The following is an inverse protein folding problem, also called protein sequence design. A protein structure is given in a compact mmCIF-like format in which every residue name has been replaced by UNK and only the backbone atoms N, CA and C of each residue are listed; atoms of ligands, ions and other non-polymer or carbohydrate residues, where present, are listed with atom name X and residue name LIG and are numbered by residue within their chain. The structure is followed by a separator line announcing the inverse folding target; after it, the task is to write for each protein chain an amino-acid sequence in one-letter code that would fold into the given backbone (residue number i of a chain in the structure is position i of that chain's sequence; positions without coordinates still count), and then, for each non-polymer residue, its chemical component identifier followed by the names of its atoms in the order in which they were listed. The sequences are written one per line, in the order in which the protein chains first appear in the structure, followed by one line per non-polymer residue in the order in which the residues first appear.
data_IF_198987119158
#
_entry.id   IF_198987119158
#
_cell.length_a   1.000
_cell.length_b   1.000
_cell.length_c   1.000
_cell.angle_alpha   90.00
_cell.angle_beta   90.00
_cell.angle_gamma   90.00
#
_symmetry.space_group_name_H-M   'P 1'
#
loop_
_entity.id
_entity.type
_entity.pdbx_description
1 polymer ?
#
# COMPACT_ATOMS: atom_id res chain seq x y z
N UNK A 1 14.96 -7.75 -10.63
CA UNK A 1 13.97 -8.70 -11.77
C UNK A 1 13.83 -9.46 -12.64
N UNK A 2 12.63 -10.25 -13.15
CA UNK A 2 12.33 -10.81 -13.74
C UNK A 2 13.06 -10.94 -15.17
N UNK A 3 12.99 -11.84 -16.33
CA UNK A 3 13.12 -11.66 -17.41
C UNK A 3 12.37 -10.89 -18.36
N UNK A 4 12.63 -9.66 -18.55
CA UNK A 4 11.14 -9.33 -19.72
C UNK A 4 11.40 -9.91 -20.91
N UNK A 5 10.44 -10.85 -21.49
CA UNK A 5 10.10 -11.52 -22.47
C UNK A 5 9.56 -10.43 -23.57
N UNK A 6 9.72 -10.21 -25.06
CA UNK A 6 9.16 -9.52 -25.52
C UNK A 6 7.77 -9.96 -26.39
N UNK A 7 6.76 -8.62 -25.73
CA UNK A 7 5.62 -9.36 -26.07
C UNK A 7 4.70 -7.87 -26.47
N UNK A 8 3.06 -8.39 -27.00
CA UNK A 8 2.39 -7.71 -26.80
C UNK A 8 1.63 -7.14 -25.89
N UNK A 9 1.60 -6.47 -25.03
CA UNK A 9 0.56 -5.82 -23.75
C UNK A 9 -0.54 -5.38 -24.15
N UNK A 10 -1.82 -6.23 -23.52
CA UNK A 10 -3.10 -5.56 -23.54
C UNK A 10 -3.74 -4.64 -22.72
N UNK A 11 -4.31 -3.78 -23.14
CA UNK A 11 -5.16 -2.25 -22.70
C UNK A 11 -6.00 -3.44 -21.09
N UNK A 12 -6.24 -2.06 -20.60
CA UNK A 12 -6.92 -2.36 -19.79
C UNK A 12 -8.42 -3.53 -19.52
N UNK A 13 -9.25 -2.45 -20.55
CA UNK A 13 -10.42 -2.82 -21.53
C UNK A 13 -10.00 -4.35 -22.17
N UNK A 14 -9.00 -4.50 -22.10
CA UNK A 14 -8.54 -5.69 -22.63
C UNK A 14 -8.33 -7.41 -21.62
N UNK A 15 -7.81 -6.67 -21.12
CA UNK A 15 -7.55 -7.22 -19.37
C UNK A 15 -8.65 -7.60 -18.37
N UNK A 16 -9.93 -6.74 -18.29
CA UNK A 16 -10.64 -6.92 -17.24
C UNK A 16 -11.32 -8.28 -17.74
N UNK A 17 -12.01 -8.30 -19.36
CA UNK A 17 -12.81 -9.64 -19.13
C UNK A 17 -12.03 -10.97 -18.84
N UNK A 18 -10.63 -10.97 -19.39
CA UNK A 18 -9.71 -12.05 -19.13
C UNK A 18 -9.26 -12.14 -17.61
N UNK A 19 -9.15 -11.34 -16.62
CA UNK A 19 -8.56 -11.18 -15.53
C UNK A 19 -8.68 -12.99 -14.44
N UNK A 20 -10.15 -12.90 -14.91
CA UNK A 20 -10.78 -14.24 -13.95
C UNK A 20 -9.82 -15.66 -14.10
N UNK A 21 -9.72 -15.64 -15.55
CA UNK A 21 -9.00 -16.80 -16.37
C UNK A 21 -7.98 -17.02 -15.77
N UNK A 22 -7.11 -15.63 -16.30
CA UNK A 22 -5.81 -15.67 -15.64
C UNK A 22 -5.46 -15.88 -14.20
N UNK A 23 -6.53 -15.70 -13.07
CA UNK A 23 -6.48 -15.90 -12.14
C UNK A 23 -6.33 -17.39 -11.24
N UNK A 24 -7.04 -17.76 -12.09
CA UNK A 24 -7.38 -19.41 -12.18
C UNK A 24 -5.89 -20.11 -12.58
N UNK A 25 -5.66 -19.46 -13.87
CA UNK A 25 -4.06 -20.11 -14.21
C UNK A 25 -2.71 -20.14 -13.45
N UNK A 26 -2.70 -18.67 -12.45
CA UNK A 26 -1.78 -18.57 -11.84
C UNK A 26 -1.80 -19.07 -10.53
N UNK A 27 -3.17 -19.36 -10.29
CA UNK A 27 -3.10 -20.62 -8.39
C UNK A 27 -2.63 -21.64 -9.17
N UNK A 28 -3.60 -22.20 -10.20
CA UNK A 28 -2.66 -23.87 -10.65
C UNK A 28 -1.40 -23.81 -11.19
N UNK A 29 -0.79 -22.93 -11.54
CA UNK A 29 0.82 -22.81 -11.47
C UNK A 29 1.52 -22.75 -9.97
N UNK A 30 1.05 -21.92 -8.94
CA UNK A 30 1.44 -21.75 -7.95
C UNK A 30 1.07 -23.22 -7.34
N UNK A 31 -0.16 -23.63 -7.04
CA UNK A 31 -0.14 -25.13 -6.56
C UNK A 31 0.64 -26.01 -7.35
N UNK A 32 1.04 -26.08 -8.58
CA UNK A 32 2.03 -26.96 -9.01
C UNK A 32 3.71 -26.71 -8.60
N UNK A 33 3.53 -25.32 -8.32
CA UNK A 33 5.55 -25.32 -7.59
C UNK A 33 5.33 -25.56 -6.37
N UNK A 34 4.28 -25.27 -5.71
CA UNK A 34 4.30 -25.92 -4.16
C UNK A 34 4.40 -27.10 -4.17
N UNK A 35 3.35 -28.04 -4.87
CA UNK A 35 3.83 -29.37 -4.82
C UNK A 35 4.86 -30.45 -5.23
N UNK A 36 5.72 -29.01 -6.12
CA UNK A 36 6.74 -29.98 -6.77
C UNK A 36 8.18 -29.55 -5.38
N UNK A 37 7.66 -28.28 -4.80
CA UNK A 37 8.64 -27.63 -4.07
C UNK A 37 8.77 -28.10 -2.79
N UNK A 38 7.54 -28.56 -1.98
CA UNK A 38 7.36 -28.55 -0.77
C UNK A 38 8.18 -29.78 0.68
N UNK A 39 8.85 -30.73 -0.62
CA UNK A 39 9.58 -31.08 0.08
C UNK A 39 11.37 -31.43 -0.02
N UNK A 40 11.10 -29.81 -0.82
CA UNK A 40 12.89 -29.94 -0.79
C UNK A 40 13.19 -29.51 0.46
N UNK A 41 14.61 -30.36 0.70
CA UNK A 41 15.46 -29.74 2.03
C UNK A 41 16.81 -30.09 1.13
N UNK A 42 17.51 -29.08 2.22
CA UNK A 42 19.16 -29.27 1.92
C UNK A 42 19.80 -28.19 0.80
N UNK A 43 18.91 -27.12 0.50
CA UNK A 43 19.09 -26.27 -0.53
C UNK A 43 20.36 -25.34 0.24
N UNK A 44 21.38 -24.82 -0.47
CA UNK A 44 22.11 -23.92 -0.06
C UNK A 44 21.38 -22.29 0.33
N UNK A 45 21.85 -21.67 1.26
CA UNK A 45 21.68 -20.74 1.58
C UNK A 45 22.73 -19.56 0.70
N UNK A 46 21.80 -19.38 -0.58
CA UNK A 46 22.10 -18.35 -1.72
C UNK A 46 21.33 -17.09 -0.80
N UNK A 47 21.84 -16.18 -1.43
CA UNK A 47 21.43 -14.41 -1.50
C UNK A 47 22.18 -13.55 -2.06
N UNK A 48 21.31 -12.57 -2.39
CA UNK A 48 21.96 -11.17 -3.68
C UNK A 48 21.46 -9.96 -2.96
N UNK A 49 22.17 -8.86 -3.44
CA UNK A 49 21.21 -7.80 -3.38
C UNK A 49 21.46 -7.16 -5.00
N UNK A 50 20.10 -6.12 -4.68
CA UNK A 50 19.67 -5.39 -5.84
C UNK A 50 19.49 -3.82 -5.70
N UNK A 51 20.83 -3.08 -6.45
CA UNK A 51 20.95 -1.82 -6.39
C UNK A 51 20.31 -1.46 -7.53
N UNK A 52 19.50 -0.16 -7.31
CA UNK A 52 18.53 1.25 -8.32
C UNK A 52 19.67 2.02 -7.87
N UNK A 53 19.88 2.61 -9.27
CA UNK A 53 20.63 3.55 -9.59
C UNK A 53 20.51 4.81 -10.02
N UNK A 54 20.35 5.74 -9.90
CA UNK A 54 19.50 7.20 -10.77
C UNK A 54 20.55 8.02 -11.53
N UNK A 55 20.56 8.16 -12.49
CA UNK A 55 21.35 9.03 -13.67
C UNK A 55 20.77 10.48 -13.26
N UNK A 56 22.08 11.49 -13.48
CA UNK A 56 21.71 12.56 -13.01
C UNK A 56 23.18 13.64 -14.01
N UNK A 57 22.72 14.70 -14.24
CA UNK A 57 23.56 15.33 -15.23
C UNK A 57 23.43 16.98 -13.99
N UNK A 58 25.04 17.22 -13.61
CA UNK A 58 25.47 18.52 -13.04
C UNK A 58 25.73 19.95 -13.91
N UNK A 59 24.61 20.44 -13.81
CA UNK A 59 25.30 21.79 -14.85
C UNK A 59 26.11 22.50 -13.74
N UNK A 60 27.30 22.65 -13.70
CA UNK A 60 28.44 23.54 -12.61
C UNK A 60 27.90 24.88 -12.77
N UNK A 61 27.93 25.27 -13.82
CA UNK A 61 27.80 26.63 -14.61
C UNK A 61 26.59 27.43 -13.81
N UNK A 62 25.39 26.79 -13.89
CA UNK A 62 24.04 27.03 -13.38
C UNK A 62 23.72 26.65 -11.82
N UNK A 63 24.59 25.83 -11.26
CA UNK A 63 24.35 25.33 -10.07
C UNK A 63 23.28 24.44 -9.78
N UNK A 64 23.34 23.47 -10.76
CA UNK A 64 21.81 22.48 -11.11
C UNK A 64 22.42 21.26 -11.04
N UNK A 65 21.75 20.35 -10.60
CA UNK A 65 21.67 18.77 -10.85
C UNK A 65 20.12 18.68 -11.34
N UNK A 66 20.18 17.85 -12.32
CA UNK A 66 18.98 17.26 -12.93
C UNK A 66 19.12 15.99 -13.60
N UNK A 67 17.87 15.19 -13.83
CA UNK A 67 17.90 13.76 -13.87
C UNK A 67 17.84 13.56 -15.72
N UNK A 68 18.84 12.65 -15.76
CA UNK A 68 19.01 12.54 -17.15
C UNK A 68 18.25 10.94 -17.67
N UNK A 69 17.74 11.11 -18.59
CA UNK A 69 17.02 10.03 -19.48
C UNK A 69 17.90 9.73 -20.65
N UNK A 70 19.13 8.66 -19.63
CA UNK A 70 19.75 8.04 -20.86
C UNK A 70 20.08 6.41 -20.38
N UNK A 71 19.13 5.66 -19.78
CA UNK A 71 18.88 4.19 -19.25
C UNK A 71 19.24 3.43 -20.25
N UNK A 72 18.26 3.94 -21.48
CA UNK A 72 18.01 3.21 -22.84
C UNK A 72 18.99 3.45 -23.47
N UNK A 73 19.84 4.23 -23.60
CA UNK A 73 21.23 4.63 -24.20
C UNK A 73 22.48 3.45 -23.36
N UNK A 74 22.61 3.75 -22.46
CA UNK A 74 23.65 2.86 -21.17
C UNK A 74 23.42 1.81 -21.27
N UNK A 75 22.17 1.02 -20.91
CA UNK A 75 21.61 -0.67 -20.66
C UNK A 75 22.64 -1.35 -21.59
N UNK A 76 22.42 -1.19 -22.85
CA UNK A 76 22.48 -2.17 -23.87
C UNK A 76 24.39 -2.32 -23.79
N UNK A 77 25.06 -1.20 -23.67
CA UNK A 77 26.59 -1.29 -23.74
C UNK A 77 27.28 -1.96 -21.94
N UNK A 78 26.01 -1.49 -21.09
CA UNK A 78 27.09 -2.31 -19.64
C UNK A 78 26.29 -3.82 -19.98
N UNK A 79 25.80 -4.54 -20.58
CA UNK A 79 25.17 -5.55 -20.85
C UNK A 79 26.18 -6.67 -21.95
N UNK A 80 26.62 -5.46 -22.60
CA UNK A 80 27.82 -6.04 -23.73
C UNK A 80 29.05 -5.81 -23.43
N UNK A 81 29.69 -4.50 -22.34
CA UNK A 81 31.07 -4.83 -21.54
C UNK A 81 30.61 -6.08 -20.66
N UNK A 82 30.05 -6.70 -19.98
CA UNK A 82 29.61 -7.48 -19.23
C UNK A 82 30.08 -9.24 -20.19
N UNK A 83 29.74 -8.88 -21.42
CA UNK A 83 30.17 -10.29 -22.32
C UNK A 83 31.49 -10.06 -22.77
N UNK A 84 32.21 -9.13 -23.07
CA UNK A 84 33.39 -9.32 -23.70
C UNK A 84 34.57 -9.07 -21.90
N UNK A 85 34.37 -8.57 -21.32
CA UNK A 85 35.50 -8.93 -19.93
C UNK A 85 35.79 -10.41 -19.93
N UNK A 86 35.24 -11.48 -19.89
CA UNK A 86 35.32 -12.47 -19.23
C UNK A 86 35.59 -14.06 -19.92
N UNK A 87 37.07 -14.33 -19.62
CA UNK A 87 37.05 -15.94 -19.86
C UNK A 87 36.38 -16.06 -18.75
N UNK A 88 35.15 -17.11 -18.45
CA UNK A 88 34.53 -17.86 -17.39
C UNK A 88 33.98 -16.62 -16.64
N UNK A 89 32.10 -16.53 -16.56
CA UNK A 89 30.85 -15.98 -15.82
C UNK A 89 31.06 -14.02 -15.75
N UNK A 90 30.42 -13.66 -15.78
CA UNK A 90 29.62 -12.19 -15.69
C UNK A 90 29.86 -11.97 -14.33
N UNK A 91 30.45 -10.70 -14.10
CA UNK A 91 30.19 -10.50 -12.64
C UNK A 91 29.01 -9.69 -12.39
N UNK A 92 28.21 -9.32 -13.00
CA UNK A 92 27.26 -8.26 -13.06
C UNK A 92 25.96 -8.47 -13.67
N UNK A 93 24.56 -8.49 -13.13
CA UNK A 93 23.63 -8.34 -14.28
C UNK A 93 22.87 -7.05 -14.20
N UNK A 94 23.17 -6.42 -15.26
CA UNK A 94 22.23 -5.44 -15.15
C UNK A 94 21.13 -5.38 -16.18
N UNK A 95 19.76 -4.85 -15.41
CA UNK A 95 18.58 -4.51 -15.44
C UNK A 95 17.64 -3.24 -15.95
N UNK A 96 16.79 -2.99 -16.81
CA UNK A 96 16.40 -1.81 -16.95
C UNK A 96 14.99 -1.46 -16.00
N UNK A 97 15.47 -0.30 -15.69
CA UNK A 97 13.89 0.36 -14.36
C UNK A 97 12.56 1.05 -14.88
N UNK A 98 12.06 0.91 -14.35
CA UNK A 98 10.82 1.67 -15.01
C UNK A 98 10.87 2.87 -15.42
N UNK A 99 11.79 4.01 -14.92
CA UNK A 99 12.28 5.10 -15.61
C UNK A 99 13.56 5.05 -16.27
N UNK A 100 13.58 6.05 -17.31
CA UNK A 100 14.61 6.20 -18.27
C UNK A 100 16.09 6.78 -17.50
N UNK A 101 15.31 7.25 -16.20
CA UNK A 101 16.72 7.74 -15.53
C UNK A 101 17.28 6.74 -14.61
N UNK A 102 16.82 5.49 -14.73
CA UNK A 102 17.21 4.48 -13.90
C UNK A 102 17.91 3.41 -14.45
N UNK A 103 18.44 2.42 -13.81
CA UNK A 103 19.21 1.31 -13.76
C UNK A 103 19.20 0.47 -12.32
N UNK A 104 19.31 -0.95 -12.50
CA UNK A 104 19.33 -1.97 -11.80
C UNK A 104 20.50 -2.70 -12.05
N UNK A 105 21.78 -2.72 -10.77
CA UNK A 105 22.23 -3.79 -10.79
C UNK A 105 22.20 -4.76 -9.76
N UNK A 106 22.50 -6.08 -10.32
CA UNK A 106 22.97 -7.28 -9.06
C UNK A 106 23.90 -8.49 -9.33
N UNK A 107 24.29 -8.59 -8.19
CA UNK A 107 25.70 -9.52 -8.72
C UNK A 107 24.87 -10.69 -9.74
N UNK A 108 25.58 -11.46 -10.84
CA UNK A 108 25.11 -12.29 -11.81
C UNK A 108 25.24 -13.89 -11.36
N UNK A 109 25.95 -13.50 -10.07
CA UNK A 109 25.61 -15.30 -9.25
C UNK A 109 25.27 -14.51 -7.75
N UNK A 110 24.29 -15.52 -6.78
CA UNK A 110 23.97 -15.33 -5.84
C UNK A 110 26.31 -15.52 -5.25
N UNK A 111 25.55 -14.66 -3.86
CA UNK A 111 26.33 -14.75 -2.63
C UNK A 111 25.93 -16.25 -1.84
N UNK A 112 27.44 -16.83 -1.60
CA UNK A 112 27.01 -18.19 -0.46
C UNK A 112 26.73 -17.73 0.85
N UNK A 113 26.56 -18.79 1.66
CA UNK A 113 26.30 -18.72 2.90
C UNK A 113 27.81 -18.06 4.31
N UNK A 114 28.71 -18.11 3.20
CA UNK A 114 30.21 -18.19 4.62
C UNK A 114 29.76 -16.96 4.51
N UNK A 115 30.53 -16.67 6.18
CA UNK A 115 30.89 -14.94 6.65
C UNK A 115 31.60 -14.41 5.71
N UNK A 116 32.42 -14.81 4.82
CA UNK A 116 34.11 -14.57 3.64
C UNK A 116 32.82 -13.66 2.36
N UNK A 117 31.54 -13.94 2.40
CA UNK A 117 30.91 -13.64 1.02
C UNK A 117 30.32 -12.08 1.29
N UNK A 118 30.58 -11.57 2.75
CA UNK A 118 30.17 -10.19 3.33
C UNK A 118 30.90 -9.23 2.88
N UNK A 119 32.52 -9.36 2.42
CA UNK A 119 33.55 -9.32 2.24
C UNK A 119 33.58 -8.65 0.55
N UNK A 120 33.05 -9.71 -0.14
CA UNK A 120 32.61 -9.30 -1.60
C UNK A 120 31.60 -8.61 -1.79
N UNK A 121 30.41 -8.18 -0.84
CA UNK A 121 29.34 -7.88 -1.48
C UNK A 121 30.04 -6.11 -1.63
N UNK A 122 30.78 -5.63 -0.87
CA UNK A 122 30.83 -3.94 -1.16
C UNK A 122 31.66 -3.60 -2.52
N UNK A 123 32.26 -4.96 -2.53
CA UNK A 123 33.52 -4.72 -4.13
C UNK A 123 32.18 -5.13 -5.48
N UNK A 124 31.40 -5.80 -5.14
CA UNK A 124 30.76 -5.69 -6.39
C UNK A 124 29.79 -4.74 -6.27
N UNK A 125 29.54 -4.29 -5.73
CA UNK A 125 28.60 -2.88 -5.47
C UNK A 125 29.48 -1.58 -6.15
N UNK A 126 30.81 -1.96 -5.81
CA UNK A 126 31.31 -0.47 -6.43
C UNK A 126 32.09 -0.92 -7.55
N UNK A 127 32.02 -2.19 -7.80
CA UNK A 127 32.33 -2.41 -9.48
C UNK A 127 31.27 -2.31 -9.82
N UNK A 128 29.71 -2.09 -9.97
CA UNK A 128 28.77 -1.79 -10.68
C UNK A 128 28.45 -0.24 -10.75
N UNK A 129 28.85 0.40 -9.25
CA UNK A 129 28.95 1.72 -9.89
C UNK A 129 30.46 2.62 -10.53
N UNK A 130 31.50 1.91 -11.07
CA UNK A 130 32.54 1.96 -11.41
C UNK A 130 32.21 1.98 -12.97
N UNK A 131 31.54 0.32 -13.36
CA UNK A 131 31.25 0.26 -14.71
C UNK A 131 30.48 1.58 -15.12
N UNK A 132 29.03 1.25 -14.82
CA UNK A 132 28.17 2.82 -14.93
C UNK A 132 28.75 4.06 -14.92
N UNK A 133 29.35 4.65 -14.23
CA UNK A 133 30.24 6.02 -14.04
C UNK A 133 31.39 5.66 -15.57
N UNK A 134 32.08 4.93 -15.51
CA UNK A 134 33.09 4.75 -16.47
C UNK A 134 31.87 4.95 -18.21
N UNK A 135 31.06 3.98 -18.20
CA UNK A 135 30.65 4.35 -19.20
C UNK A 135 29.69 6.11 -19.52
N UNK A 136 29.08 6.34 -18.65
CA UNK A 136 29.01 7.79 -18.70
C UNK A 136 30.04 8.94 -19.08
N UNK A 137 30.93 8.84 -18.13
CA UNK A 137 32.01 9.20 -18.48
C UNK A 137 32.41 9.81 -19.64
N UNK A 138 32.64 8.90 -20.34
CA UNK A 138 33.20 8.31 -22.11
C UNK A 138 31.86 9.29 -22.86
N UNK A 139 31.23 9.55 -22.37
CA UNK A 139 29.99 10.61 -22.38
C UNK A 139 30.23 12.09 -22.42
N UNK A 140 30.36 12.13 -21.08
CA UNK A 140 30.11 13.57 -20.73
C UNK A 140 30.84 13.90 -19.00
N UNK A 141 31.47 14.80 -18.71
CA UNK A 141 32.32 15.04 -17.58
C UNK A 141 30.99 15.76 -16.15
N UNK A 142 29.99 15.73 -17.42
CA UNK A 142 28.63 15.91 -16.07
C UNK A 142 27.72 15.23 -16.01
N UNK A 143 27.85 13.64 -16.30
CA UNK A 143 26.95 12.76 -16.02
C UNK A 143 27.32 11.92 -14.94
N UNK A 144 26.80 12.18 -13.92
CA UNK A 144 26.57 10.83 -12.88
C UNK A 144 25.80 9.78 -12.46
N UNK A 145 26.30 8.67 -11.85
CA UNK A 145 25.44 7.49 -11.25
C UNK A 145 25.83 8.02 -10.12
N UNK A 146 24.60 7.89 -9.08
CA UNK A 146 24.11 8.25 -7.88
C UNK A 146 22.83 6.77 -7.23
N UNK A 147 23.14 6.51 -5.97
CA UNK A 147 21.95 5.88 -5.40
C UNK A 147 21.29 6.69 -4.45
N UNK A 148 20.05 7.10 -5.03
CA UNK A 148 19.14 7.98 -4.26
C UNK A 148 17.55 7.44 -4.68
N UNK A 149 17.30 6.95 -2.86
CA UNK A 149 15.84 6.55 -3.45
C UNK A 149 14.70 7.35 -3.75
N UNK A 150 15.16 9.03 -3.85
CA UNK A 150 14.29 10.31 -4.48
C UNK A 150 14.71 11.40 -4.68
N UNK A 151 14.08 11.63 -6.04
CA UNK A 151 14.76 12.81 -6.58
C UNK A 151 14.51 14.20 -5.83
N UNK A 152 15.26 14.85 -5.33
CA UNK A 152 14.41 15.68 -4.27
C UNK A 152 13.67 16.97 -4.72
N UNK A 153 14.34 16.79 -6.08
CA UNK A 153 13.16 18.24 -7.32
C UNK A 153 12.84 17.32 -8.28
N UNK A 154 11.95 16.43 -7.86
CA UNK A 154 11.33 15.47 -8.89
C UNK A 154 10.08 16.54 -9.14
N UNK A 155 9.48 16.49 -10.33
CA UNK A 155 8.68 17.88 -11.02
C UNK A 155 8.71 18.73 -10.73
N UNK A 156 9.72 19.50 -10.13
CA UNK A 156 9.96 20.57 -9.68
C UNK A 156 10.50 21.54 -10.56
N UNK A 157 10.20 22.41 -11.30
CA UNK A 157 11.09 23.29 -12.38
C UNK A 157 11.97 22.62 -13.55
N UNK A 158 12.97 22.98 -13.87
CA UNK A 158 13.85 22.50 -14.87
C UNK A 158 14.52 21.27 -14.05
N UNK A 159 14.00 20.14 -13.60
CA UNK A 159 14.36 18.95 -13.25
C UNK A 159 14.60 17.72 -13.76
N UNK A 160 14.19 18.03 -15.12
CA UNK A 160 14.69 16.31 -16.13
C UNK A 160 16.12 17.63 -17.44
N UNK A 161 17.16 17.01 -17.62
CA UNK A 161 18.14 17.35 -18.38
C UNK A 161 17.13 16.98 -19.67
N UNK A 162 17.70 18.18 -20.45
CA UNK A 162 17.71 18.22 -22.32
C UNK A 162 18.10 18.61 -22.61
N UNK A 163 19.02 18.14 -23.64
CA UNK A 163 20.27 18.40 -24.74
C UNK A 163 19.96 18.74 -25.32
N UNK A 164 20.59 19.86 -26.35
CA UNK A 164 19.98 20.65 -27.22
C UNK A 164 19.69 19.89 -28.75
N UNK A 165 19.25 18.55 -29.07
CA UNK A 165 18.79 17.68 -29.89
C UNK A 165 17.59 17.02 -29.48
N UNK A 166 17.03 17.36 -28.49
CA UNK A 166 16.14 16.94 -27.74
C UNK A 166 14.78 17.66 -28.26
N UNK A 167 14.93 18.66 -29.21
CA UNK A 167 13.98 18.76 -29.88
C UNK A 167 13.75 17.77 -30.97
N UNK A 168 12.32 16.85 -30.00
CA UNK A 168 11.31 16.22 -30.99
C UNK A 168 10.71 15.07 -30.01
N UNK A 169 9.60 15.30 -29.06
CA UNK A 169 8.13 15.03 -29.80
C UNK A 169 7.23 15.16 -28.40
N UNK A 170 6.58 15.77 -29.18
CA UNK A 170 5.15 16.43 -28.66
C UNK A 170 3.68 15.33 -28.95
N UNK A 171 4.13 14.60 -27.68
CA UNK A 171 3.80 13.05 -27.76
C UNK A 171 3.29 13.24 -25.80
N UNK A 172 1.87 13.68 -25.46
CA UNK A 172 1.32 13.12 -24.73
C UNK A 172 1.41 14.17 -23.52
N UNK A 173 2.48 14.45 -23.09
CA UNK A 173 2.51 15.50 -21.42
C UNK A 173 0.90 15.48 -20.83
N UNK A 174 0.53 14.48 -20.41
CA UNK A 174 -0.41 14.60 -19.54
C UNK A 174 -0.14 15.31 -17.26
N UNK A 175 0.81 15.57 -17.53
CA UNK A 175 1.57 15.81 -16.21
C UNK A 175 2.70 17.00 -16.75
N UNK A 176 2.53 17.73 -16.45
CA UNK A 176 3.97 18.99 -16.48
C UNK A 176 5.04 18.72 -15.31
N UNK A 177 4.38 18.08 -13.89
CA UNK A 177 5.15 17.33 -13.14
C UNK A 177 5.67 15.73 -13.39
N UNK A 178 5.60 14.84 -14.01
CA UNK A 178 5.61 13.66 -14.25
C UNK A 178 5.30 13.58 -15.83
N UNK A 179 6.24 13.94 -16.97
CA UNK A 179 5.79 13.62 -18.09
C UNK A 179 6.65 12.46 -18.43
N UNK A 180 5.59 12.15 -19.50
CA UNK A 180 5.79 10.59 -20.46
C UNK A 180 7.34 10.36 -20.91
N UNK A 181 7.54 11.54 -21.14
CA UNK A 181 9.34 11.06 -21.22
C UNK A 181 10.21 10.22 -20.56
N UNK A 182 10.21 10.88 -19.17
CA UNK A 182 10.76 10.05 -18.00
C UNK A 182 10.53 8.21 -18.32
N UNK A 183 9.40 7.48 -18.91
CA UNK A 183 9.51 6.43 -18.78
C UNK A 183 10.38 5.80 -19.80
N UNK A 184 11.08 4.38 -19.17
CA UNK A 184 12.02 3.83 -19.86
C UNK A 184 11.62 3.42 -21.49
N UNK A 185 11.98 3.93 -22.77
CA UNK A 185 11.58 3.17 -24.13
C UNK A 185 12.05 1.92 -24.25
N UNK A 186 12.73 1.48 -23.44
CA UNK A 186 13.77 -0.17 -23.26
C UNK A 186 13.14 -1.16 -23.57
N UNK A 187 11.38 -1.01 -22.81
CA UNK A 187 10.59 -2.21 -22.85
C UNK A 187 8.95 -2.31 -22.97
N UNK A 188 8.02 -2.63 -23.84
CA UNK A 188 7.03 -2.17 -24.27
C UNK A 188 6.54 -2.00 -22.31
N UNK A 189 6.20 -3.34 -21.61
CA UNK A 189 5.76 -3.37 -20.30
C UNK A 189 5.69 -1.96 -19.63
N UNK A 190 6.98 -0.94 -20.02
CA UNK A 190 7.19 0.17 -19.08
C UNK A 190 6.36 1.21 -19.56
N UNK A 191 5.34 1.24 -20.81
CA UNK A 191 4.83 2.19 -21.23
C UNK A 191 3.47 1.51 -20.99
N UNK A 192 3.07 0.49 -21.16
CA UNK A 192 1.97 -0.25 -20.88
C UNK A 192 1.38 0.29 -19.01
N UNK A 193 1.94 0.33 -18.67
CA UNK A 193 1.72 0.54 -17.46
C UNK A 193 0.54 1.94 -17.38
N UNK A 194 0.74 2.99 -18.51
CA UNK A 194 -0.23 3.38 -19.08
C UNK A 194 -1.48 3.62 -19.08
N UNK A 195 -1.85 2.22 -19.64
CA UNK A 195 -2.79 1.65 -20.30
C UNK A 195 -3.39 0.83 -18.93
N UNK A 196 -2.76 0.55 -18.14
CA UNK A 196 -3.17 0.10 -16.92
C UNK A 196 -3.08 0.87 -15.93
N UNK A 197 -3.76 1.90 -15.62
CA UNK A 197 -3.68 3.27 -15.03
C UNK A 197 -2.99 3.23 -13.51
N UNK A 198 -1.65 3.63 -12.70
CA UNK A 198 -1.90 3.23 -11.64
C UNK A 198 -3.19 3.64 -10.65
N UNK A 199 -4.14 2.19 -10.66
CA UNK A 199 -5.02 2.61 -10.05
C UNK A 199 -5.01 2.04 -8.50
N UNK A 200 -5.33 3.27 -7.40
CA UNK A 200 -5.42 2.98 -6.04
C UNK A 200 -6.85 2.95 -5.44
N UNK A 201 -7.20 3.09 -4.50
CA UNK A 201 -8.63 3.63 -3.43
C UNK A 201 -7.67 3.59 -2.25
N UNK A 202 -8.70 4.18 -1.81
CA UNK A 202 -8.62 4.91 -0.31
C UNK A 202 -9.64 3.68 0.77
N UNK A 203 -9.82 3.43 1.35
CA UNK A 203 -10.42 2.65 2.89
C UNK A 203 -11.15 3.38 3.45
N UNK A 204 -11.92 3.58 3.87
CA UNK A 204 -13.08 4.64 5.03
C UNK A 204 -13.85 3.80 5.98
N UNK A 205 -13.50 3.45 7.13
CA UNK A 205 -13.95 3.14 8.21
C UNK A 205 -14.83 4.44 9.27
N UNK A 206 -16.52 4.36 9.23
CA UNK A 206 -17.08 5.48 9.62
C UNK A 206 -17.34 5.03 11.37
N UNK A 207 -17.39 5.60 12.63
CA UNK A 207 -18.09 5.10 13.42
C UNK A 207 -19.76 5.77 13.78
N UNK A 208 -20.58 4.76 13.74
CA UNK A 208 -21.77 5.42 13.92
C UNK A 208 -21.76 5.82 15.72
N UNK A 209 -22.61 6.83 15.97
CA UNK A 209 -22.88 7.45 17.64
C UNK A 209 -24.03 8.45 17.63
N UNK A 210 -24.13 8.22 18.76
CA UNK A 210 -25.40 8.91 19.04
C UNK A 210 -25.48 10.45 20.00
N UNK A 211 -25.72 10.87 19.96
CA UNK A 211 -25.36 12.66 20.74
C UNK A 211 -26.86 12.67 21.62
N UNK A 212 -26.39 12.34 22.76
CA UNK A 212 -27.34 12.51 24.08
C UNK A 212 -27.33 14.04 24.25
N UNK A 213 -27.79 15.24 23.98
CA UNK A 213 -27.42 16.08 24.33
C UNK A 213 -27.86 16.70 25.53
N UNK A 214 -28.91 16.26 26.14
CA UNK A 214 -29.95 16.55 27.20
C UNK A 214 -28.97 15.92 28.07
N UNK A 215 -28.32 14.96 28.54
CA UNK A 215 -27.51 13.96 29.46
C UNK A 215 -25.57 14.26 29.19
N UNK A 216 -25.10 15.22 28.08
CA UNK A 216 -24.00 15.54 27.43
C UNK A 216 -23.41 14.50 27.48
N UNK A 217 -23.52 13.15 26.58
CA UNK A 217 -22.72 12.32 26.26
C UNK A 217 -23.09 11.72 25.12
N UNK A 218 -22.18 10.92 25.01
CA UNK A 218 -21.89 10.48 23.11
C UNK A 218 -21.67 8.86 23.24
N UNK A 219 -22.71 8.42 23.11
CA UNK A 219 -22.49 6.48 22.91
C UNK A 219 -22.02 6.10 21.64
N UNK A 220 -22.04 4.56 21.20
CA UNK A 220 -21.24 4.01 20.53
C UNK A 220 -23.09 3.59 19.27
N UNK A 221 -23.81 3.53 18.34
CA UNK A 221 -24.75 3.70 17.95
C UNK A 221 -25.02 2.09 16.99
N UNK A 222 -25.43 1.24 17.25
CA UNK A 222 -24.98 0.05 17.22
C UNK A 222 -26.53 -0.18 15.66
N UNK A 223 -26.06 0.05 14.67
CA UNK A 223 -27.55 0.59 13.43
C UNK A 223 -26.51 -0.18 12.12
N UNK A 224 -25.10 -0.65 12.10
CA UNK A 224 -24.64 -0.99 10.97
C UNK A 224 -25.69 -1.66 10.04
N UNK A 225 -26.13 -2.53 10.41
CA UNK A 225 -27.09 -3.54 9.86
C UNK A 225 -28.43 -3.04 9.49
N UNK A 226 -29.07 -1.93 9.68
CA UNK A 226 -29.96 -1.18 9.01
C UNK A 226 -29.84 -0.33 8.58
N UNK A 227 -28.25 0.22 8.45
CA UNK A 227 -27.99 1.32 7.04
C UNK A 227 -27.60 0.58 6.14
N UNK A 228 -26.50 -0.50 6.19
CA UNK A 228 -25.57 -0.75 5.25
C UNK A 228 -26.50 -1.73 4.01
N UNK A 229 -27.73 -1.95 4.04
CA UNK A 229 -28.61 -2.45 3.44
C UNK A 229 -29.13 -1.21 2.30
N UNK A 230 -29.88 -0.17 3.00
CA UNK A 230 -29.80 1.06 2.22
C UNK A 230 -28.52 1.85 1.89
N UNK A 231 -27.75 1.83 2.27
CA UNK A 231 -26.54 2.21 1.44
C UNK A 231 -26.31 2.06 0.11
N UNK A 232 -26.39 0.16 0.18
CA UNK A 232 -26.41 -0.65 -0.64
C UNK A 232 -27.21 -0.34 -1.88
N UNK A 233 -28.51 -0.40 -1.81
CA UNK A 233 -29.53 -0.06 -2.34
C UNK A 233 -29.51 1.06 -3.16
N UNK A 234 -29.31 2.41 -2.65
CA UNK A 234 -28.46 3.79 -3.50
C UNK A 234 -28.05 3.98 -4.09
N UNK A 235 -26.70 3.04 -4.14
CA UNK A 235 -25.61 2.58 -5.20
C UNK A 235 -26.06 1.98 -5.98
N UNK A 236 -27.14 1.20 -6.28
CA UNK A 236 -27.19 0.85 -7.04
C UNK A 236 -28.50 1.26 -7.97
N UNK A 237 -28.66 2.08 -7.65
CA UNK A 237 -30.17 3.22 -8.02
C UNK A 237 -28.61 4.07 -9.19
N UNK A 238 -27.90 4.33 -8.35
CA UNK A 238 -26.95 5.75 -9.01
C UNK A 238 -25.68 5.31 -9.86
N UNK A 239 -25.81 3.29 -10.22
CA UNK A 239 -24.44 3.03 -10.77
C UNK A 239 -23.40 4.00 -12.08
N UNK A 240 -24.63 5.09 -12.38
CA UNK A 240 -24.14 5.50 -13.66
C UNK A 240 -23.17 7.15 -13.17
N UNK A 241 -23.43 7.26 -12.16
CA UNK A 241 -23.03 8.51 -11.51
C UNK A 241 -21.73 8.50 -10.77
N UNK A 242 -20.72 9.39 -11.44
CA UNK A 242 -19.08 9.59 -11.06
C UNK A 242 -19.05 10.84 -9.73
N UNK A 243 -18.50 11.11 -8.61
CA UNK A 243 -18.21 9.52 -7.87
C UNK A 243 -18.65 8.66 -7.27
N UNK A 244 -19.17 6.91 -7.78
CA UNK A 244 -19.74 6.04 -7.28
C UNK A 244 -19.06 5.30 -5.70
N UNK A 245 -19.55 4.67 -5.02
CA UNK A 245 -19.22 4.05 -4.06
C UNK A 245 -19.29 3.06 -3.79
N UNK A 246 -18.52 1.88 -3.08
CA UNK A 246 -19.08 0.78 -2.54
C UNK A 246 -19.01 0.80 -1.21
N UNK A 247 -19.89 -0.15 -0.47
CA UNK A 247 -20.40 0.08 1.15
C UNK A 247 -20.12 -1.23 1.70
N UNK A 248 -19.18 -1.52 2.70
CA UNK A 248 -19.13 -2.92 3.39
C UNK A 248 -19.14 -2.78 4.53
N UNK A 249 -19.54 -4.05 5.29
CA UNK A 249 -19.60 -4.70 7.16
C UNK A 249 -18.52 -4.74 7.55
N UNK A 250 -18.51 -4.04 8.77
CA UNK A 250 -17.23 -3.99 9.54
C UNK A 250 -17.41 -5.07 10.34
N UNK A 251 -16.26 -5.35 11.76
CA UNK A 251 -16.45 -6.51 12.32
C UNK A 251 -17.32 -5.66 13.47
N UNK A 252 -17.45 -4.41 13.93
CA UNK A 252 -18.61 -4.19 14.45
C UNK A 252 -19.61 -3.45 14.35
N UNK A 253 -20.69 -3.73 14.91
CA UNK A 253 -22.25 -3.38 14.48
C UNK A 253 -22.79 -1.68 14.83
N UNK A 254 -21.23 -1.00 15.25
CA UNK A 254 -21.44 0.67 15.04
C UNK A 254 -20.24 0.89 14.24
N UNK A 255 -19.57 0.05 12.85
CA UNK A 255 -18.84 0.27 12.09
C UNK A 255 -19.16 0.10 10.85
N UNK A 256 -19.18 1.33 9.51
CA UNK A 256 -19.33 0.55 8.43
C UNK A 256 -18.28 1.40 7.27
N UNK A 257 -17.85 0.02 6.58
CA UNK A 257 -17.00 0.93 5.11
C UNK A 257 -17.44 1.26 4.60
N UNK A 258 -17.07 2.13 3.60
CA UNK A 258 -16.83 2.96 2.52
C UNK A 258 -15.60 2.73 1.60
N UNK A 259 -15.60 2.97 0.29
CA UNK A 259 -14.30 2.93 -0.78
C UNK A 259 -15.32 3.08 -1.83
N UNK A 260 -13.91 3.98 -2.83
CA UNK A 260 -14.42 4.03 -4.07
C UNK A 260 -14.99 3.04 -5.00
N UNK A 261 -16.14 2.85 -5.83
CA UNK A 261 -16.51 1.63 -6.56
C UNK A 261 -15.49 1.31 -7.78
N UNK A 262 -14.68 2.63 -8.16
CA UNK A 262 -13.65 2.77 -9.19
C UNK A 262 -12.76 3.22 -8.79
N UNK A 263 -11.02 2.46 -8.64
CA UNK A 263 -9.91 3.16 -8.32
C UNK A 263 -9.79 4.52 -9.33
N UNK A 264 -8.75 5.16 -8.45
CA UNK A 264 -8.96 6.20 -8.83
C UNK A 264 -6.88 6.10 -9.22
N UNK A 265 -7.03 6.74 -10.82
CA UNK A 265 -6.03 7.14 -11.53
C UNK A 265 -4.60 7.85 -10.46
N UNK A 266 -3.67 7.78 -11.38
CA UNK A 266 -2.51 8.56 -10.65
C UNK A 266 -2.18 10.02 -10.66
N UNK A 267 -3.07 10.31 -11.69
CA UNK A 267 -2.74 12.14 -11.61
C UNK A 267 -3.01 12.80 -10.37
N UNK A 268 -2.71 13.66 -10.37
CA UNK A 268 -3.13 14.42 -9.54
C UNK A 268 -4.18 15.05 -9.32
N UNK A 269 -5.25 15.22 -10.38
CA UNK A 269 -6.30 15.46 -10.32
C UNK A 269 -7.27 14.98 -9.39
N UNK A 270 -6.86 13.37 -9.78
CA UNK A 270 -7.58 12.73 -8.75
C UNK A 270 -7.58 12.71 -7.16
N UNK A 271 -6.67 13.58 -6.48
CA UNK A 271 -7.00 13.92 -5.17
C UNK A 271 -8.38 14.78 -5.06
N UNK A 272 -8.62 15.27 -6.14
CA UNK A 272 -9.90 15.92 -6.22
C UNK A 272 -11.24 15.32 -6.32
N UNK A 273 -10.90 14.38 -7.03
CA UNK A 273 -11.91 12.94 -6.69
C UNK A 273 -12.06 12.31 -5.39
N UNK A 274 -11.07 12.00 -4.77
CA UNK A 274 -10.60 11.63 -3.26
C UNK A 274 -11.57 12.38 -2.31
N UNK A 275 -11.40 13.29 -2.70
CA UNK A 275 -12.01 14.33 -1.36
C UNK A 275 -13.22 14.34 -1.78
N UNK A 276 -13.29 14.63 -2.77
CA UNK A 276 -15.04 14.54 -3.42
C UNK A 276 -15.89 13.23 -3.18
N UNK A 277 -15.55 11.95 -3.27
CA UNK A 277 -15.63 11.05 -3.10
C UNK A 277 -16.09 10.75 -1.25
N UNK A 278 -15.13 10.77 -0.96
CA UNK A 278 -15.13 10.81 0.90
C UNK A 278 -15.85 11.60 1.27
N UNK A 279 -15.90 13.26 0.76
CA UNK A 279 -17.16 13.67 0.98
C UNK A 279 -18.87 13.58 0.77
N UNK A 280 -18.64 12.75 -0.60
CA UNK A 280 -20.01 12.14 -0.86
C UNK A 280 -20.74 10.58 0.24
N UNK A 281 -19.62 9.93 0.19
CA UNK A 281 -19.45 8.76 1.25
C UNK A 281 -20.17 9.30 2.67
N UNK A 282 -19.54 10.31 3.07
CA UNK A 282 -19.88 11.29 4.70
C UNK A 282 -21.38 11.46 4.29
N UNK A 283 -21.86 12.25 3.47
CA UNK A 283 -23.07 12.85 3.04
C UNK A 283 -24.02 11.72 2.68
N UNK A 284 -23.59 10.89 2.33
CA UNK A 284 -25.01 9.61 1.76
C UNK A 284 -25.55 8.68 3.48
N UNK A 285 -24.11 8.33 4.14
CA UNK A 285 -24.44 7.64 5.13
C UNK A 285 -24.90 8.91 6.27
N UNK A 286 -24.67 9.72 6.39
CA UNK A 286 -25.30 10.90 7.54
C UNK A 286 -26.64 11.10 7.05
N UNK A 287 -27.21 11.36 5.53
CA UNK A 287 -28.61 11.59 5.38
C UNK A 287 -29.32 10.66 5.94
N UNK A 288 -28.83 9.50 5.67
CA UNK A 288 -29.57 8.01 6.16
C UNK A 288 -30.03 7.90 7.70
N UNK A 289 -29.24 8.39 8.30
CA UNK A 289 -29.14 8.79 9.78
C UNK A 289 -30.09 9.82 10.10
N UNK A 290 -30.35 10.55 9.53
CA UNK A 290 -30.65 12.09 10.03
C UNK A 290 -32.08 11.74 9.36
N UNK A 291 -32.52 10.89 8.71
CA UNK A 291 -33.91 10.92 8.08
C UNK A 291 -34.13 9.84 9.33
N UNK A 292 -33.61 8.82 10.30
CA UNK A 292 -34.53 8.61 11.56
C UNK A 292 -34.21 9.31 12.84
N UNK A 293 -32.90 10.58 13.22
CA UNK A 293 -32.78 11.33 14.34
C UNK A 293 -31.42 12.19 13.88
N UNK A 294 -32.19 13.22 14.28
CA UNK A 294 -31.13 14.46 14.40
C UNK A 294 -30.17 14.11 14.90
N UNK A 295 -30.08 13.29 16.24
CA UNK A 295 -28.84 13.18 17.37
C UNK A 295 -28.15 11.71 16.53
N UNK A 296 -28.11 11.27 15.33
CA UNK A 296 -27.35 10.44 15.06
C UNK A 296 -26.60 10.91 13.80
N UNK A 297 -25.29 10.19 13.89
CA UNK A 297 -23.94 11.00 13.24
C UNK A 297 -22.95 9.84 12.67
N UNK A 298 -22.40 9.79 11.83
CA UNK A 298 -21.00 9.15 11.19
C UNK A 298 -19.78 10.34 11.71
N UNK A 299 -19.14 9.45 12.04
CA UNK A 299 -18.01 10.21 12.49
C UNK A 299 -16.22 9.21 12.11
N UNK A 300 -15.09 9.36 11.73
CA UNK A 300 -14.17 8.72 11.47
C UNK A 300 -13.29 9.00 12.41
N UNK A 301 -13.63 8.25 13.28
CA UNK A 301 -12.75 8.18 14.43
C UNK A 301 -11.61 6.71 14.46
N UNK A 302 -10.80 6.63 14.80
CA UNK A 302 -9.39 5.26 14.70
C UNK A 302 -9.76 4.96 16.23
N UNK A 303 -10.29 5.81 17.53
CA UNK A 303 -11.00 4.41 18.58
C UNK A 303 -11.64 5.46 19.42
N UNK A 304 -13.11 5.01 19.91
CA UNK A 304 -13.81 5.80 20.54
C UNK A 304 -13.01 5.67 21.76
N UNK A 305 -13.32 6.97 22.78
CA UNK A 305 -12.54 6.81 24.23
C UNK A 305 -12.86 6.75 25.21
N UNK A 306 -14.55 6.52 25.41
CA UNK A 306 -15.04 5.78 26.04
C UNK A 306 -15.17 4.35 26.17
N UNK A 307 -14.44 3.47 25.14
CA UNK A 307 -15.31 2.06 24.68
C UNK A 307 -15.01 1.30 25.90
N UNK A 308 -15.88 0.75 26.18
CA UNK A 308 -15.97 -0.60 27.54
C UNK A 308 -16.20 0.17 28.81
N UNK A 309 -16.72 1.74 28.79
CA UNK A 309 -16.84 2.49 29.98
C UNK A 309 -17.88 3.09 30.40
N UNK A 310 -18.34 2.63 31.32
CA UNK A 310 -20.27 3.22 31.44
C UNK A 310 -21.29 2.98 30.42
N UNK A 311 -21.97 3.84 30.37
CA UNK A 311 -22.85 3.94 29.52
C UNK A 311 -22.41 4.36 27.66
N UNK A 312 -21.50 3.31 27.44
CA UNK A 312 -21.09 3.63 25.93
C UNK A 312 -21.91 3.35 24.79
N UNK A 313 -22.32 1.94 24.73
CA UNK A 313 -23.33 2.19 23.74
C UNK A 313 -24.54 2.88 24.00
N UNK A 314 -25.24 3.24 22.78
CA UNK A 314 -26.66 4.02 23.12
C UNK A 314 -27.98 2.51 22.93
N UNK A 315 -28.61 2.44 23.53
CA UNK A 315 -29.70 1.68 23.88
C UNK A 315 -31.15 2.53 23.75
N UNK A 316 -32.01 1.98 22.86
CA UNK A 316 -33.27 2.58 22.71
C UNK A 316 -34.29 2.08 23.64
N UNK A 317 -35.23 2.63 23.82
CA UNK A 317 -36.24 2.47 25.23
C UNK A 317 -37.13 0.90 24.54
N UNK A 318 -36.70 0.13 23.18
CA UNK A 318 -36.95 -1.02 22.78
C UNK A 318 -36.26 -2.19 22.86
N UNK A 319 -34.88 -1.92 23.18
CA UNK A 319 -33.45 -2.94 23.67
C UNK A 319 -33.48 -3.75 24.97
N UNK A 320 -34.56 -4.17 25.56
CA UNK A 320 -34.73 -4.64 26.61
C UNK A 320 -35.02 -6.31 26.08
N UNK A 321 -33.43 -7.22 26.70
CA UNK A 321 -33.04 -8.21 26.82
C UNK A 321 -32.54 -9.07 25.08
N UNK A 322 -31.36 -9.52 25.27
CA UNK A 322 -31.01 -10.84 25.62
C UNK A 322 -29.39 -10.87 25.66
N UNK A 323 -28.92 -11.74 26.49
CA UNK A 323 -28.14 -12.88 26.60
C UNK A 323 -26.15 -12.39 26.71
N UNK A 324 -25.91 -12.18 27.70
CA UNK A 324 -24.34 -12.46 28.47
C UNK A 324 -24.21 -13.83 27.46
N UNK A 325 -23.19 -13.53 26.61
CA UNK A 325 -21.85 -14.35 26.63
C UNK A 325 -20.54 -13.30 26.77
N UNK A 326 -20.78 -13.18 28.19
CA UNK A 326 -19.09 -12.57 28.89
C UNK A 326 -18.04 -12.82 28.85
N UNK A 327 -17.16 -13.28 27.98
CA UNK A 327 -15.66 -13.52 27.64
C UNK A 327 -15.01 -12.84 27.89
N UNK A 328 -15.67 -10.82 28.08
CA UNK A 328 -15.27 -9.66 28.19
C UNK A 328 -16.80 -9.04 28.83
N UNK A 329 -16.06 -7.86 30.09
CA UNK A 329 -17.07 -7.23 30.56
C UNK A 329 -17.13 -5.97 30.04
N UNK A 330 -15.89 -5.44 29.25
CA UNK A 330 -15.75 -4.57 28.58
C UNK A 330 -16.39 -4.23 27.27
N UNK A 331 -16.28 -5.76 26.59
CA UNK A 331 -16.88 -5.94 25.05
C UNK A 331 -17.95 -6.89 25.04
N UNK A 332 -19.01 -6.37 24.98
CA UNK A 332 -20.29 -7.05 25.07
C UNK A 332 -20.65 -7.77 23.60
N UNK A 333 -21.05 -9.12 23.20
CA UNK A 333 -20.91 -9.65 22.22
C UNK A 333 -21.78 -8.93 21.05
N UNK A 334 -23.11 -7.80 21.90
CA UNK A 334 -24.13 -7.06 20.93
C UNK A 334 -22.96 -5.66 19.98
N UNK A 335 -21.88 -5.72 20.25
CA UNK A 335 -21.13 -4.94 19.53
C UNK A 335 -20.51 -5.55 18.12
N UNK A 336 -20.81 -6.78 17.98
CA UNK A 336 -19.94 -7.61 16.50
C UNK A 336 -21.58 -7.18 15.86
N UNK A 337 -20.94 -7.44 14.56
CA UNK A 337 -21.91 -7.01 13.33
C UNK A 337 -23.14 -8.42 13.43
N UNK A 338 -24.03 -8.33 13.16
CA UNK A 338 -24.75 -9.62 13.02
C UNK A 338 -25.15 -9.66 11.92
N UNK A 339 -24.38 -8.49 10.10
CA UNK A 339 -24.47 -9.00 9.07
C UNK A 339 -23.98 -9.85 8.40
N UNK A 340 -22.91 -10.66 9.03
CA UNK A 340 -22.43 -11.60 8.28
C UNK A 340 -21.70 -12.80 9.79
N UNK A 341 -21.86 -14.26 10.05
CA UNK A 341 -21.38 -14.71 10.76
C UNK A 341 -20.32 -14.92 11.12
N UNK A 342 -19.58 -14.68 9.86
CA UNK A 342 -17.88 -14.52 9.93
C UNK A 342 -17.29 -13.57 11.41
N UNK A 343 -17.93 -12.43 11.42
CA UNK A 343 -17.71 -11.75 12.54
C UNK A 343 -17.66 -12.40 13.64
N UNK A 344 -19.08 -13.19 14.27
CA UNK A 344 -18.58 -13.63 15.24
C UNK A 344 -17.33 -15.33 15.45
N UNK A 345 -17.32 -15.54 14.30
CA UNK A 345 -16.51 -17.18 14.30
C UNK A 345 -15.41 -16.77 14.60
N UNK A 346 -15.13 -15.15 14.28
CA UNK A 346 -13.17 -14.91 14.38
C UNK A 346 -12.76 -14.60 16.34
N UNK A 347 -13.89 -14.19 16.54
CA UNK A 347 -14.40 -13.74 18.07
C UNK A 347 -13.77 -14.37 19.26
N UNK A 348 -14.18 -16.31 18.63
CA UNK A 348 -14.48 -17.52 19.73
C UNK A 348 -13.07 -18.22 20.08
N UNK A 349 -11.75 -17.40 19.22
CA UNK A 349 -10.54 -18.22 19.84
C UNK A 349 -9.23 -17.64 20.37
N UNK A 350 -10.60 -17.38 22.08
CA UNK A 350 -9.40 -17.08 23.21
C UNK A 350 -9.43 -15.80 23.14
N UNK A 351 -8.85 -15.25 24.70
CA UNK A 351 -8.29 -14.04 25.40
C UNK A 351 -7.67 -13.47 25.07
N UNK A 352 -7.83 -12.29 24.25
CA UNK A 352 -6.51 -11.50 23.48
C UNK A 352 -6.74 -10.50 24.57
N UNK A 353 -5.57 -10.37 25.19
CA UNK A 353 -4.55 -9.39 26.23
C UNK A 353 -3.70 -8.08 25.44
N UNK A 354 -4.43 -7.01 25.81
CA UNK A 354 -3.59 -5.75 25.16
C UNK A 354 -3.54 -4.76 26.59
N UNK A 355 -1.87 -4.54 26.52
CA UNK A 355 -1.72 -3.59 27.38
C UNK A 355 -1.10 -2.24 27.01
N UNK A 356 -2.00 -1.21 26.83
CA UNK A 356 -1.59 0.03 26.72
C UNK A 356 -0.81 0.84 27.89
N UNK A 357 -0.08 1.63 27.98
CA UNK A 357 0.58 2.65 28.87
C UNK A 357 -0.12 3.85 28.93
N UNK A 358 -0.52 4.27 30.25
CA UNK A 358 -1.57 4.93 30.36
C UNK A 358 -0.39 6.17 30.79
N UNK A 359 -1.09 7.27 30.40
CA UNK A 359 -0.34 8.74 30.51
C UNK A 359 -0.23 9.32 31.84
N UNK A 360 1.02 9.41 32.31
CA UNK A 360 1.25 10.33 33.57
C UNK A 360 1.08 11.09 33.70
N UNK A 361 0.14 11.95 34.33
CA UNK A 361 0.11 13.06 34.84
C UNK A 361 -0.28 13.31 36.70
N UNK A 362 -0.21 14.29 37.23
CA UNK A 362 0.15 14.98 38.18
C UNK A 362 -0.75 13.92 39.47
N UNK A 363 -1.94 13.79 38.84
CA UNK A 363 -3.23 12.88 39.55
C UNK A 363 -3.02 11.26 39.26
N UNK A 364 -3.07 11.14 37.93
CA UNK A 364 -2.99 9.46 37.79
C UNK A 364 -1.24 8.91 38.63
N UNK A 365 -0.62 9.47 38.98
CA UNK A 365 0.52 8.95 39.34
C UNK A 365 0.61 8.49 40.85
N UNK A 366 -0.80 9.02 40.95
CA UNK A 366 -0.77 8.40 42.51
C UNK A 366 -2.24 6.99 42.88
N UNK A 367 -2.55 6.64 41.74
CA UNK A 367 -3.05 5.53 41.42
C UNK A 367 -1.85 4.68 41.88
N UNK A 368 -2.29 3.80 42.86
CA UNK A 368 -1.60 2.81 43.44
C UNK A 368 -1.95 1.25 42.00
N UNK A 369 -0.92 0.91 41.70
CA UNK A 369 -1.33 -0.68 40.18
C UNK A 369 -1.92 -1.31 41.05
N UNK A 370 -3.04 -1.64 41.24
CA UNK A 370 -4.22 -2.49 41.84
C UNK A 370 -4.13 -4.13 40.88
N UNK A 371 -3.46 -4.05 39.84
CA UNK A 371 -3.28 -5.11 38.97
C UNK A 371 -1.73 -5.61 38.68
N UNK A 372 -1.41 -6.27 40.04
CA UNK A 372 -0.58 -7.68 39.78
C UNK A 372 -0.08 -8.25 40.58
N UNK A 373 -1.09 -9.13 41.24
CA UNK A 373 -0.74 -10.63 42.38
C UNK A 373 -1.28 -11.47 41.60
N UNK A 374 -0.51 -12.08 40.29
CA UNK A 374 -0.64 -13.97 40.07
C UNK A 374 -1.74 -14.42 41.16
N UNK A 375 -2.84 -14.55 41.05
CA UNK A 375 -3.34 -15.70 42.37
C UNK A 375 -2.60 -16.72 42.88
N UNK A 376 -1.83 -17.01 44.15
CA UNK A 376 -1.59 -18.28 44.28
C UNK A 376 -1.70 -19.14 43.11
N UNK A 377 -1.30 -20.52 43.18
CA UNK A 377 -1.67 -21.52 42.84
C UNK A 377 -2.44 -22.43 43.81
N UNK A 378 -3.47 -22.80 43.93
CA UNK A 378 -4.09 -23.51 45.06
C UNK A 378 -2.74 -24.44 45.33
N UNK A 379 -2.51 -25.03 46.29
CA UNK A 379 -1.89 -26.12 46.61
C UNK A 379 -2.72 -27.15 46.35
N UNK A 380 -2.50 -27.90 45.73
CA UNK A 380 -3.49 -29.36 45.62
C UNK A 380 -2.98 -29.97 46.36
N UNK A 381 -4.09 -30.70 47.50
CA UNK A 381 -2.73 -31.45 48.54
C UNK A 381 -3.26 -32.66 48.43
N UNK A 382 -2.06 -33.59 47.83
CA UNK A 382 -2.77 -35.21 47.62
C UNK A 382 -3.07 -36.02 48.45
#
# INVERSE_FOLDING_TARGET
MGVLTEGTPLSWNEIVPICQVYRSYALSQLVKIFEKCKDYQGDSFLWGDELEFTLVHFDHSKKRVQLLLKAHEILPRLVETNKVNHDDTPSIAWHPETCDFMIEGVPCEPYGFLPSYLNTVEANMTLRRKQAQEILSEQSDCEYIINMSAFPRYGQGQFIYSSAHDDLQEVTEQSIHYPDRLISPIHPRMKDYQGDSFLWGDELEFTLVHFDHSNKRVQLLLKAHEILPRLVETNEENHNDTPSIAWHPETCDFMIEGVPCEPYGFLPCYLNTVEANMTLRRKQAQEILSEQSDCEYIINMSAFPRYGQGQFIYSSAHDDLQEVTEQSIHYPDRLISPIHPRMKQNIEYGNSAVTVHTSLDSITSNFEDSRCHPSKPEEIQI
#
